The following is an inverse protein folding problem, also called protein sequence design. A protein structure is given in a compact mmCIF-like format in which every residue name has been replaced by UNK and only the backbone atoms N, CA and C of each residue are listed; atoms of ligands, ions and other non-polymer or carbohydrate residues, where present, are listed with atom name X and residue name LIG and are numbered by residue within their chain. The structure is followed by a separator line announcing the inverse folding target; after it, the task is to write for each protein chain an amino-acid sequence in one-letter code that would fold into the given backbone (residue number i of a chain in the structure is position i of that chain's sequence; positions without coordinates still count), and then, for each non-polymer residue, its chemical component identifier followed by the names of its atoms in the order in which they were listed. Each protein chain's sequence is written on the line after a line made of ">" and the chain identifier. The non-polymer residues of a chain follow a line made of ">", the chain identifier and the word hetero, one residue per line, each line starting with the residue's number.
data_IF_926705995669
#
_entry.id   IF_926705995669
#
_cell.length_a   1.000
_cell.length_b   1.000
_cell.length_c   1.000
_cell.angle_alpha   90.00
_cell.angle_beta   90.00
_cell.angle_gamma   90.00
#
_symmetry.space_group_name_H-M   'P 1'
#
loop_
_entity.id
_entity.type
_entity.pdbx_description
1 polymer ?
#
# COMPACT_ATOMS: atom_id res chain seq x y z
N UNK A 1 20.78 -3.64 -3.11
CA UNK A 1 20.52 -2.09 -2.51
C UNK A 1 19.28 -1.79 -2.81
N UNK A 2 19.15 -1.46 -4.01
CA UNK A 2 17.94 -0.77 -4.52
C UNK A 2 16.44 -1.29 -4.20
N UNK A 3 16.62 -2.23 -3.65
CA UNK A 3 15.19 -3.04 -3.77
C UNK A 3 14.84 -2.88 -2.15
N UNK A 4 15.45 -3.02 -1.22
CA UNK A 4 15.54 -2.32 0.04
C UNK A 4 15.45 -0.77 0.20
N UNK A 5 16.15 -0.32 -0.03
CA UNK A 5 15.54 1.64 -0.20
C UNK A 5 14.69 1.82 -0.87
N UNK A 6 14.27 1.09 -1.93
CA UNK A 6 13.12 1.72 -2.39
C UNK A 6 11.98 1.19 -2.03
N UNK A 7 11.69 0.13 -1.46
CA UNK A 7 11.10 -0.43 -0.90
C UNK A 7 10.58 0.14 0.74
N UNK A 8 11.93 0.13 1.30
CA UNK A 8 11.88 1.38 2.86
C UNK A 8 10.64 2.65 2.55
N UNK A 9 11.18 3.54 1.46
CA UNK A 9 11.28 4.49 1.46
C UNK A 9 9.57 4.36 0.85
N UNK A 10 9.09 3.65 0.52
CA UNK A 10 7.51 3.51 -0.10
C UNK A 10 6.65 2.89 1.07
N UNK A 11 7.58 2.17 2.08
CA UNK A 11 6.75 1.70 3.55
C UNK A 11 6.51 3.13 3.82
N UNK A 12 7.36 3.98 4.23
CA UNK A 12 7.69 5.03 4.71
C UNK A 12 6.11 6.00 4.28
N UNK A 13 5.92 6.20 3.05
CA UNK A 13 4.87 7.09 2.23
C UNK A 13 4.26 6.13 2.70
N UNK A 14 3.68 4.83 2.24
CA UNK A 14 2.10 4.31 2.70
C UNK A 14 1.71 4.21 4.21
N UNK A 15 2.71 4.02 5.27
CA UNK A 15 2.58 4.13 6.07
C UNK A 15 1.89 5.51 6.80
N UNK A 16 2.49 6.53 6.41
CA UNK A 16 1.85 8.16 6.13
C UNK A 16 0.38 8.48 5.64
N UNK A 17 0.07 7.81 4.42
CA UNK A 17 -0.50 7.69 3.41
C UNK A 17 -1.92 7.23 4.13
N UNK A 18 -1.83 5.97 4.87
CA UNK A 18 -2.52 5.09 5.44
C UNK A 18 -3.53 5.68 6.57
N UNK A 19 -2.39 6.36 7.17
CA UNK A 19 -2.94 7.53 8.44
C UNK A 19 -3.64 8.70 8.41
N UNK A 20 -2.97 9.61 6.86
CA UNK A 20 -3.96 10.33 6.54
C UNK A 20 -4.99 9.97 6.07
N UNK A 21 -5.11 9.07 4.93
CA UNK A 21 -6.46 8.51 4.34
C UNK A 21 -7.74 7.51 5.14
N UNK A 22 -7.21 7.29 6.54
CA UNK A 22 -8.29 6.94 7.22
C UNK A 22 -9.10 7.82 7.70
N UNK A 23 -8.24 9.33 7.90
CA UNK A 23 -9.20 10.40 8.57
C UNK A 23 -9.84 11.13 7.34
N UNK A 24 -9.37 11.27 6.22
CA UNK A 24 -9.83 11.59 4.79
C UNK A 24 -11.54 11.06 4.94
N UNK A 25 -11.09 9.31 4.72
CA UNK A 25 -12.03 8.75 4.35
C UNK A 25 -13.42 8.47 5.43
N UNK A 26 -12.84 9.15 6.37
CA UNK A 26 -14.09 9.32 7.21
C UNK A 26 -14.76 10.62 7.59
N UNK A 27 -13.76 11.26 7.15
CA UNK A 27 -14.94 12.51 7.09
C UNK A 27 -15.31 12.67 5.27
N UNK A 28 -14.90 12.36 4.33
CA UNK A 28 -15.40 12.49 3.25
C UNK A 28 -16.54 11.21 2.44
N UNK A 29 -15.69 10.13 2.64
CA UNK A 29 -16.31 9.32 2.40
C UNK A 29 -15.16 8.32 1.41
N UNK A 30 -15.45 7.23 1.09
CA UNK A 30 -13.93 6.56 0.28
C UNK A 30 -14.03 6.61 -0.98
N UNK A 31 -14.90 7.54 -2.19
CA UNK A 31 -15.49 7.39 -3.33
C UNK A 31 -14.51 8.80 -3.20
N UNK A 32 -15.09 10.18 -2.76
CA UNK A 32 -14.35 11.64 -2.71
C UNK A 32 -12.96 11.75 -2.41
N UNK A 33 -12.51 10.82 -1.30
CA UNK A 33 -11.27 10.73 -0.83
C UNK A 33 -10.40 9.90 -2.40
N UNK A 34 -10.93 9.01 -2.91
CA UNK A 34 -10.66 8.42 -4.28
C UNK A 34 -9.93 9.28 -4.96
N UNK A 35 -11.26 9.88 -5.49
CA UNK A 35 -10.81 11.09 -6.73
C UNK A 35 -10.27 12.27 -6.10
N UNK A 36 -10.04 12.66 -4.70
CA UNK A 36 -9.41 13.77 -4.48
C UNK A 36 -7.76 13.24 -4.97
N UNK A 37 -7.89 12.22 -4.15
CA UNK A 37 -6.62 11.40 -4.11
C UNK A 37 -6.05 11.29 -6.13
N UNK A 38 -6.37 11.17 -6.42
CA UNK A 38 -6.00 10.92 -7.74
C UNK A 38 -6.00 11.89 -8.89
N UNK A 39 -6.55 13.27 -8.42
CA UNK A 39 -6.46 14.35 -8.97
C UNK A 39 -4.98 15.24 -8.31
N UNK A 40 -5.14 14.64 -6.99
CA UNK A 40 -3.86 15.59 -6.10
C UNK A 40 -2.42 14.82 -7.12
N UNK A 41 -2.61 13.09 -7.56
CA UNK A 41 -1.61 12.42 -7.97
C UNK A 41 -1.42 12.61 -9.13
N UNK A 42 -2.07 12.97 -9.80
CA UNK A 42 -1.61 13.54 -11.59
C UNK A 42 -1.12 14.47 -11.54
N UNK A 43 -1.82 15.66 -11.07
CA UNK A 43 -0.68 16.90 -11.15
C UNK A 43 0.54 16.83 -10.68
N UNK A 44 1.17 16.22 -9.35
CA UNK A 44 2.12 15.49 -8.81
C UNK A 44 3.22 14.63 -10.08
N UNK A 45 2.19 14.02 -11.18
CA UNK A 45 2.98 13.35 -11.79
C UNK A 45 3.31 14.91 -12.89
N UNK A 46 2.58 15.24 -13.28
CA UNK A 46 3.19 16.66 -14.19
C UNK A 46 3.95 16.89 -14.72
N UNK A 47 4.61 17.67 -13.48
CA UNK A 47 5.95 18.30 -13.32
C UNK A 47 6.87 16.82 -13.63
N UNK A 48 6.61 16.17 -13.18
CA UNK A 48 7.65 15.13 -13.22
C UNK A 48 7.83 14.11 -14.71
N UNK A 49 6.86 14.26 -15.64
CA UNK A 49 6.73 13.91 -17.24
C UNK A 49 7.27 15.02 -17.76
N UNK A 50 6.54 16.42 -17.43
CA UNK A 50 7.51 17.39 -18.25
C UNK A 50 8.59 17.72 -18.33
N UNK A 51 9.54 17.48 -17.17
CA UNK A 51 11.31 17.03 -17.23
C UNK A 51 11.61 15.88 -17.38
N UNK A 52 11.42 14.62 -17.91
CA UNK A 52 11.73 13.59 -17.92
C UNK A 52 11.14 12.89 -19.16
N UNK A 53 10.00 13.39 -19.70
CA UNK A 53 9.21 12.90 -20.75
C UNK A 53 8.82 11.65 -20.52
N UNK A 54 7.83 11.01 -21.66
CA UNK A 54 7.40 9.64 -21.20
C UNK A 54 8.51 8.43 -21.96
N UNK A 55 9.58 8.61 -22.76
CA UNK A 55 10.14 7.91 -23.35
C UNK A 55 9.60 7.04 -24.43
N UNK A 56 9.89 6.32 -25.23
CA UNK A 56 9.77 5.07 -25.77
C UNK A 56 8.21 4.98 -25.64
N UNK A 57 7.22 5.13 -26.46
CA UNK A 57 6.11 4.25 -26.46
C UNK A 57 6.36 2.75 -26.08
N UNK A 58 5.14 1.82 -25.45
CA UNK A 58 5.05 0.95 -24.70
C UNK A 58 4.31 0.07 -25.78
N UNK A 59 5.41 -1.71 -25.74
CA UNK A 59 4.69 -2.73 -26.63
C UNK A 59 2.97 -3.08 -26.21
N UNK A 60 2.59 -3.85 -27.50
CA UNK A 60 1.40 -4.07 -26.95
C UNK A 60 1.15 -4.89 -25.58
N UNK A 61 2.12 -5.73 -25.57
CA UNK A 61 2.37 -6.49 -23.98
C UNK A 61 2.37 -5.78 -22.86
N UNK A 62 3.14 -4.10 -23.08
CA UNK A 62 3.00 -3.57 -21.79
C UNK A 62 1.86 -2.56 -22.10
N UNK A 63 1.38 -2.19 -22.36
CA UNK A 63 -0.07 -1.96 -22.25
C UNK A 63 -1.07 -2.38 -21.35
N UNK A 64 -1.04 -4.17 -21.71
CA UNK A 64 -2.18 -4.72 -20.81
C UNK A 64 -1.04 -4.64 -19.28
N UNK A 65 -0.31 -4.48 -18.96
CA UNK A 65 0.27 -4.30 -17.95
C UNK A 65 -0.23 -2.81 -17.31
N UNK A 66 0.49 -1.98 -18.00
CA UNK A 66 -0.07 -0.23 -18.03
C UNK A 66 -1.49 0.09 -17.16
N UNK A 67 -2.67 -0.99 -18.38
CA UNK A 67 -3.78 -0.82 -17.92
C UNK A 67 -4.01 -1.69 -16.15
N UNK A 68 -3.68 -3.21 -16.26
CA UNK A 68 -3.68 -4.18 -15.12
C UNK A 68 -3.17 -3.24 -13.83
N UNK A 69 -2.22 -2.20 -14.05
CA UNK A 69 -1.67 -1.36 -13.05
C UNK A 69 -2.50 -0.37 -12.68
N UNK A 70 -3.14 0.27 -14.13
CA UNK A 70 -4.22 1.32 -13.22
C UNK A 70 -5.16 0.88 -12.29
N UNK A 71 -6.30 -0.24 -13.31
CA UNK A 71 -6.75 -0.90 -12.63
C UNK A 71 -7.25 -1.81 -11.35
N UNK A 72 -5.99 -2.33 -11.12
CA UNK A 72 -5.81 -2.59 -9.99
C UNK A 72 -5.72 -1.62 -8.84
N UNK A 73 -4.79 -0.75 -8.75
CA UNK A 73 -4.39 0.42 -8.24
C UNK A 73 -5.92 1.07 -7.74
N UNK A 74 -6.61 1.30 -8.63
CA UNK A 74 -7.94 2.12 -8.37
C UNK A 74 -8.97 1.22 -6.94
N UNK A 75 -8.97 -0.22 -7.69
CA UNK A 75 -9.89 -0.80 -7.09
C UNK A 75 -9.47 -1.19 -5.82
N UNK A 76 -7.91 -1.43 -5.82
CA UNK A 76 -7.16 -1.76 -4.48
C UNK A 76 -7.48 -0.48 -3.46
N UNK A 77 -7.00 1.18 -4.31
CA UNK A 77 -7.17 1.91 -2.84
C UNK A 77 -9.04 2.18 -2.89
N UNK A 78 -10.06 1.97 -4.13
CA UNK A 78 -11.36 2.30 -2.95
C UNK A 78 -11.75 1.07 -2.37
N UNK A 79 -11.29 -0.14 -2.34
CA UNK A 79 -11.36 -0.88 -0.97
C UNK A 79 -10.32 -0.62 -0.05
N UNK A 80 -9.64 -0.13 0.00
CA UNK A 80 -9.10 -0.02 1.11
C UNK A 80 -9.28 1.44 2.03
N UNK A 81 -9.83 2.32 1.30
CA UNK A 81 -10.70 3.80 1.57
C UNK A 81 -11.74 2.93 2.19
N UNK A 82 -12.41 2.45 1.65
CA UNK A 82 -13.74 1.85 2.14
C UNK A 82 -13.91 0.75 3.19
N UNK A 83 -12.57 -0.07 3.64
CA UNK A 83 -12.25 -0.44 4.65
C UNK A 83 -12.17 0.57 5.89
N UNK A 84 -10.93 1.33 5.67
CA UNK A 84 -10.51 2.20 6.52
C UNK A 84 -11.20 3.71 7.16
N UNK A 85 -12.67 3.49 6.52
CA UNK A 85 -13.79 4.81 6.38
C UNK A 85 -14.52 3.82 8.06
N UNK A 86 -14.34 2.22 7.87
CA UNK A 86 -15.63 1.47 8.71
C UNK A 86 -14.88 1.14 9.62
N UNK A 87 -13.58 0.99 9.66
CA UNK A 87 -12.53 -0.04 10.56
C UNK A 87 -12.21 0.57 11.05
N UNK A 88 -11.11 0.14 11.82
CA UNK A 88 -9.98 0.85 13.27
C UNK A 88 -9.05 0.48 12.32
N UNK A 89 -7.77 1.64 11.89
CA UNK A 89 -6.69 1.35 11.28
C UNK A 89 -5.61 0.15 11.13
N UNK A 90 -5.97 -0.15 12.94
CA UNK A 90 -5.15 -1.25 13.76
C UNK A 90 -5.51 -2.78 13.49
N UNK A 91 -7.10 -2.74 12.50
CA UNK A 91 -7.32 -4.23 12.12
C UNK A 91 -6.97 -3.73 10.60
N UNK A 92 -7.19 -2.88 9.60
CA UNK A 92 -7.52 -2.59 8.23
C UNK A 92 -6.05 -2.78 7.91
N UNK A 93 -4.93 -2.33 8.14
CA UNK A 93 -3.22 -1.49 8.07
C UNK A 93 -2.66 -3.27 8.34
N UNK A 94 -2.73 -4.15 9.27
CA UNK A 94 -2.43 -5.09 9.13
C UNK A 94 -2.90 -6.08 8.05
N UNK A 95 -4.10 -6.17 7.35
CA UNK A 95 -4.59 -6.74 6.10
C UNK A 95 -4.66 -6.15 5.00
N UNK A 96 -3.73 -5.29 4.67
CA UNK A 96 -3.68 -4.74 3.91
C UNK A 96 -1.94 -4.78 3.03
N UNK A 97 -1.22 -5.09 4.64
CA UNK A 97 0.11 -4.85 4.46
C UNK A 97 0.38 -6.42 3.87
N UNK A 98 -0.62 -7.45 3.76
CA UNK A 98 -0.69 -8.74 3.30
C UNK A 98 -0.06 -8.62 1.61
N UNK A 99 -0.29 -7.70 0.82
CA UNK A 99 0.02 -7.19 -0.63
C UNK A 99 1.57 -7.38 -0.25
N UNK A 100 2.30 -7.10 0.34
CA UNK A 100 3.97 -7.53 -0.09
C UNK A 100 4.28 -8.83 -0.40
N UNK A 101 3.71 -9.91 0.91
CA UNK A 101 3.80 -11.27 0.55
C UNK A 101 3.02 -11.50 -0.60
N UNK A 102 2.08 -11.14 -1.12
CA UNK A 102 1.30 -11.60 -2.19
C UNK A 102 2.26 -11.24 -3.81
N UNK A 103 2.60 -10.07 -3.93
CA UNK A 103 2.81 -9.17 -4.79
C UNK A 103 4.56 -10.08 -5.19
N UNK A 104 5.43 -10.52 -3.73
CA UNK A 104 6.50 -11.03 -4.22
C UNK A 104 6.05 -12.92 -4.18
N UNK A 105 5.45 -12.80 -4.22
CA UNK A 105 4.60 -14.64 -4.26
C UNK A 105 4.43 -14.49 -6.06
N UNK A 106 3.49 -13.47 -6.21
CA UNK A 106 3.15 -13.58 -7.69
C UNK A 106 4.81 -13.29 -8.50
N UNK A 107 5.87 -12.35 -8.27
CA UNK A 107 6.55 -12.29 -8.56
C UNK A 107 7.61 -13.75 -8.81
N UNK A 108 7.49 -14.44 -7.94
CA UNK A 108 8.62 -15.96 -7.96
C UNK A 108 7.41 -16.79 -8.87
N UNK A 109 6.19 -16.82 -8.68
CA UNK A 109 5.69 -17.59 -9.31
C UNK A 109 5.77 -17.14 -11.00
N UNK A 110 6.08 -15.97 -11.43
CA UNK A 110 6.25 -15.28 -12.68
C UNK A 110 7.66 -15.72 -12.96
N UNK A 111 8.65 -16.25 -12.46
CA UNK A 111 10.29 -16.76 -12.95
C UNK A 111 11.01 -15.73 -11.79
N UNK A 112 10.54 -14.74 -11.34
CA UNK A 112 11.61 -14.24 -10.40
C UNK A 112 12.62 -15.11 -9.54
N UNK A 113 13.93 -15.67 -9.69
CA UNK A 113 14.69 -15.74 -9.30
C UNK A 113 15.44 -15.48 -7.90
N UNK A 114 15.25 -16.01 -6.87
CA UNK A 114 15.17 -15.94 -5.42
C UNK A 114 16.45 -17.24 -4.83
N UNK A 115 17.79 -16.59 -4.45
CA UNK A 115 18.35 -17.18 -3.62
C UNK A 115 17.42 -17.84 -2.64
N UNK A 116 17.68 -18.83 -1.87
CA UNK A 116 16.53 -20.07 -0.90
C UNK A 116 17.01 -19.09 0.36
N UNK A 117 18.34 -18.73 0.89
CA UNK A 117 18.07 -18.02 1.51
C UNK A 117 17.40 -16.66 2.01
N UNK A 118 17.16 -16.22 0.78
CA UNK A 118 16.79 -14.49 0.75
C UNK A 118 15.11 -15.30 0.80
N UNK A 119 15.30 -15.96 0.34
CA UNK A 119 12.93 -16.55 0.06
C UNK A 119 12.99 -17.14 1.89
N UNK A 120 13.57 -17.15 2.49
CA UNK A 120 13.26 -17.88 3.50
C UNK A 120 13.57 -16.63 4.60
N UNK A 121 14.42 -15.77 4.43
CA UNK A 121 14.32 -14.42 5.10
C UNK A 121 12.63 -13.50 4.88
N UNK A 122 12.45 -13.65 3.55
CA UNK A 122 11.51 -12.62 3.05
C UNK A 122 9.96 -13.62 3.67
N UNK A 123 9.81 -14.76 4.02
CA UNK A 123 8.74 -15.64 4.46
C UNK A 123 8.76 -15.05 6.44
N UNK A 124 10.31 -14.78 6.72
CA UNK A 124 10.43 -14.67 8.56
C UNK A 124 10.05 -12.88 8.52
N UNK A 125 10.22 -12.22 7.42
CA UNK A 125 10.33 -10.61 7.64
C UNK A 125 8.25 -10.84 7.90
N UNK A 126 7.71 -11.78 6.51
CA UNK A 126 6.19 -11.38 6.14
C UNK A 126 6.04 -11.71 7.29
N UNK A 127 6.36 -12.78 7.87
CA UNK A 127 5.50 -13.54 9.41
C UNK A 127 5.78 -12.54 10.47
N UNK A 128 7.10 -11.64 10.31
CA UNK A 128 7.12 -10.64 11.80
C UNK A 128 5.86 -9.69 11.26
N UNK A 129 5.95 -9.28 9.97
CA UNK A 129 5.06 -8.32 10.02
C UNK A 129 3.48 -9.04 10.34
N UNK A 130 2.90 -9.81 10.13
CA UNK A 130 1.76 -10.46 10.19
C UNK A 130 1.83 -10.69 12.20
N UNK A 131 2.84 -10.83 12.76
CA UNK A 131 3.12 -11.10 14.21
C UNK A 131 2.61 -9.51 14.71
N UNK A 132 3.23 -8.44 14.29
CA UNK A 132 3.02 -7.17 14.53
C UNK A 132 1.85 -6.68 14.60
N UNK A 133 1.20 -6.90 13.29
CA UNK A 133 0.00 -7.01 12.68
C UNK A 133 -0.90 -7.43 13.47
N UNK A 134 -0.85 -8.67 14.10
CA UNK A 134 -1.93 -9.44 15.12
C UNK A 134 -2.44 -8.44 16.09
N UNK A 135 -3.05 -8.08 15.96
CA UNK A 135 -3.93 -7.81 17.49
C UNK A 135 -3.82 -9.27 18.90
N UNK A 136 -3.90 -9.20 19.62
CA UNK A 136 -3.48 -10.58 20.24
C UNK A 136 -5.08 -11.11 20.74
N UNK A 137 -5.29 -12.25 20.21
CA UNK A 137 -6.83 -13.10 20.27
C UNK A 137 -7.15 -12.57 21.71
N UNK A 138 -6.75 -12.64 22.86
CA UNK A 138 -7.04 -12.49 24.36
C UNK A 138 -7.89 -11.17 24.50
N UNK A 139 -7.48 -10.15 23.43
CA UNK A 139 -8.42 -9.01 23.32
C UNK A 139 -9.43 -8.72 22.72
N UNK A 140 -9.18 -9.31 20.81
CA UNK A 140 -10.39 -10.08 20.72
C UNK A 140 -11.41 -11.09 20.82
N UNK A 141 -11.22 -11.93 21.88
CA UNK A 141 -11.79 -12.54 23.00
C UNK A 141 -12.70 -11.89 23.80
N UNK A 142 -11.88 -11.24 24.41
CA UNK A 142 -12.80 -10.21 25.78
C UNK A 142 -13.57 -9.36 25.11
N UNK A 143 -12.97 -8.40 23.67
CA UNK A 143 -13.73 -7.64 23.01
C UNK A 143 -14.71 -8.13 22.24
N UNK A 144 -14.22 -9.33 21.18
CA UNK A 144 -15.91 -10.00 20.25
C UNK A 144 -16.80 -10.57 21.74
N UNK A 145 -16.65 -10.80 23.27
CA UNK A 145 -17.36 -10.78 24.49
C UNK A 145 -18.66 -9.57 24.73
N UNK A 146 -17.49 -8.71 24.26
CA UNK A 146 -17.76 -7.29 24.79
C UNK A 146 -19.03 -6.24 23.93
N UNK A 147 -18.38 -6.66 22.65
CA UNK A 147 -19.52 -6.00 21.34
C UNK A 147 -20.46 -6.93 20.73
N UNK A 148 -21.44 -5.62 20.59
CA UNK A 148 -23.07 -5.78 20.51
C UNK A 148 -23.19 -6.69 18.98
N UNK A 149 -23.77 -7.42 18.23
CA UNK A 149 -24.12 -8.37 17.07
C UNK A 149 -23.33 -7.23 15.95
N UNK A 150 -23.92 -5.65 15.94
CA UNK A 150 -23.49 -4.74 14.98
C UNK A 150 -21.94 -4.39 14.63
N UNK A 151 -21.46 -4.14 15.76
CA UNK A 151 -20.08 -4.21 16.16
C UNK A 151 -19.37 -5.11 15.38
N UNK A 152 -19.38 -6.30 15.15
CA UNK A 152 -18.65 -7.49 15.21
C UNK A 152 -19.30 -7.42 13.29
N UNK A 153 -20.41 -7.40 12.89
CA UNK A 153 -20.27 -7.04 11.28
C UNK A 153 -19.77 -6.21 10.70
N UNK A 154 -19.79 -4.63 11.11
CA UNK A 154 -18.82 -3.97 11.02
C UNK A 154 -17.50 -4.27 10.98
N UNK A 155 -16.68 -4.96 11.94
CA UNK A 155 -15.16 -5.29 11.73
C UNK A 155 -15.18 -6.52 10.67
N UNK A 156 -15.96 -7.21 10.35
CA UNK A 156 -15.73 -8.51 9.52
C UNK A 156 -15.94 -7.75 8.32
N UNK A 157 -16.97 -6.75 8.14
CA UNK A 157 -17.14 -6.31 6.69
C UNK A 157 -15.79 -5.25 6.13
N UNK A 158 -15.29 -4.54 7.48
CA UNK A 158 -13.39 -3.95 7.15
C UNK A 158 -12.79 -4.74 6.71
N UNK A 159 -12.62 -6.04 7.29
CA UNK A 159 -11.81 -7.08 6.95
C UNK A 159 -11.61 -7.72 5.50
N UNK A 160 -13.10 -8.01 5.58
CA UNK A 160 -13.31 -8.52 3.90
C UNK A 160 -12.82 -7.22 2.61
N UNK A 161 -13.46 -5.88 2.84
CA UNK A 161 -12.51 -5.08 2.39
C UNK A 161 -11.09 -4.76 2.51
N UNK A 162 -10.67 -5.29 3.55
CA UNK A 162 -8.81 -5.03 3.32
C UNK A 162 -8.40 -5.77 3.00
N UNK A 163 -8.96 -7.23 2.73
CA UNK A 163 -8.30 -8.54 1.95
C UNK A 163 -8.66 -8.68 0.58
N UNK A 164 -9.93 -8.00 0.32
CA UNK A 164 -10.27 -7.37 -1.44
C UNK A 164 -8.78 -6.37 -1.65
N UNK A 165 -8.73 -5.62 -0.96
CA UNK A 165 -7.58 -4.10 -1.23
C UNK A 165 -6.37 -5.25 -1.44
N UNK A 166 -5.81 -6.02 -0.59
CA UNK A 166 -5.01 -6.21 -0.50
C UNK A 166 -4.51 -7.19 -1.44
N UNK A 167 -5.21 -8.19 -2.46
CA UNK A 167 -5.28 -8.93 -3.19
C UNK A 167 -5.19 -8.19 -4.47
N UNK A 168 -5.79 -7.03 -5.15
CA UNK A 168 -5.49 -5.43 -6.05
C UNK A 168 -4.18 -5.34 -5.52
N UNK A 169 -3.55 -4.88 -4.84
CA UNK A 169 -2.70 -4.25 -4.15
C UNK A 169 -1.30 -5.11 -4.66
N UNK A 170 -1.30 -6.71 -4.25
CA UNK A 170 -0.83 -7.81 -4.69
C UNK A 170 -0.17 -7.69 -6.05
N UNK A 171 -1.51 -7.60 -6.80
CA UNK A 171 -1.48 -7.52 -8.50
C UNK A 171 -0.46 -6.46 -8.89
N UNK A 172 -0.94 -5.16 -8.19
CA UNK A 172 -0.48 -3.72 -8.64
C UNK A 172 0.81 -3.97 -8.60
N UNK A 173 1.47 -4.23 -7.00
CA UNK A 173 3.13 -4.64 -7.23
C UNK A 173 3.86 -5.48 -7.60
N UNK A 174 3.39 -6.32 -8.20
CA UNK A 174 4.15 -7.05 -9.46
C UNK A 174 4.12 -6.66 -10.45
N UNK A 175 2.51 -5.86 -11.00
CA UNK A 175 2.51 -5.31 -12.49
C UNK A 175 3.49 -3.59 -11.96
N UNK A 176 3.45 -2.82 -11.11
CA UNK A 176 4.25 -1.92 -10.95
C UNK A 176 5.58 -1.81 -11.18
N UNK A 177 5.78 -3.50 -10.44
CA UNK A 177 7.33 -3.53 -10.54
C UNK A 177 8.06 -4.08 -11.97
N UNK A 178 7.27 -4.64 -12.72
CA UNK A 178 7.21 -4.96 -14.31
C UNK A 178 7.33 -3.77 -14.86
N UNK A 179 6.68 -2.55 -14.70
CA UNK A 179 6.83 -1.70 -15.49
C UNK A 179 8.02 -0.94 -15.30
N UNK A 180 8.59 -0.88 -13.63
CA UNK A 180 9.47 -0.30 -13.60
C UNK A 180 10.85 -0.54 -13.81
N UNK A 181 10.84 -1.98 -14.20
CA UNK A 181 12.27 -2.80 -14.56
C UNK A 181 12.59 -2.72 -16.12
N UNK A 182 10.92 -2.50 -16.87
CA UNK A 182 11.12 -2.26 -18.16
C UNK A 182 11.10 -1.19 -19.34
N UNK A 183 10.35 0.04 -18.75
CA UNK A 183 10.05 0.94 -18.90
C UNK A 183 10.79 2.03 -17.85
N UNK A 184 10.97 3.65 -18.17
CA UNK A 184 11.14 4.95 -17.43
C UNK A 184 9.93 4.66 -16.40
N UNK A 185 10.38 5.59 -15.51
CA UNK A 185 9.09 5.63 -14.35
C UNK A 185 8.05 6.60 -13.99
N UNK A 186 7.86 7.52 -15.28
CA UNK A 186 7.11 8.11 -15.87
C UNK A 186 6.04 6.53 -15.97
N UNK A 187 5.94 5.33 -16.85
CA UNK A 187 4.90 4.63 -16.97
C UNK A 187 4.60 3.34 -15.71
N UNK A 188 5.26 3.58 -14.65
CA UNK A 188 5.03 3.39 -13.54
C UNK A 188 3.74 4.05 -12.47
N UNK A 189 4.07 5.39 -12.68
CA UNK A 189 3.66 6.65 -11.69
C UNK A 189 2.20 6.69 -12.73
N UNK A 190 2.13 6.70 -14.05
CA UNK A 190 1.05 7.71 -14.40
C UNK A 190 -0.78 6.90 -14.85
N UNK A 191 0.07 5.35 -15.14
CA UNK A 191 -1.60 4.70 -15.38
C UNK A 191 -2.58 4.33 -14.36
N UNK A 192 -1.86 4.48 -13.35
CA UNK A 192 -3.12 4.96 -12.24
C UNK A 192 -3.96 6.00 -12.31
N UNK A 193 -2.88 6.89 -11.90
CA UNK A 193 -3.54 8.42 -12.19
C UNK A 193 -4.12 8.42 -13.32
N UNK A 194 -3.88 7.99 -14.52
CA UNK A 194 -4.66 8.55 -15.72
C UNK A 194 -6.02 7.75 -15.34
N UNK A 195 -5.96 6.59 -15.14
CA UNK A 195 -6.77 5.73 -15.40
C UNK A 195 -7.97 6.43 -13.32
N UNK A 196 -6.88 6.57 -12.92
CA UNK A 196 -7.93 7.24 -11.54
C UNK A 196 -8.91 8.63 -11.84
N UNK A 197 -8.56 9.17 -12.67
CA UNK A 197 -8.70 10.65 -13.05
C UNK A 197 -10.06 10.21 -14.28
N UNK A 198 -9.73 9.75 -14.84
CA UNK A 198 -10.89 9.08 -16.17
C UNK A 198 -12.23 8.06 -15.39
N UNK A 199 -11.99 7.25 -14.73
CA UNK A 199 -12.78 6.50 -14.19
C UNK A 199 -13.30 6.99 -13.08
N UNK A 200 -12.47 7.27 -12.20
CA UNK A 200 -13.39 7.86 -11.06
C UNK A 200 -13.45 9.23 -10.83
N UNK A 201 -12.72 10.32 -11.20
CA UNK A 201 -12.17 11.81 -10.64
C UNK A 201 -13.13 12.60 -11.75
N UNK A 202 -13.24 12.19 -12.86
CA UNK A 202 -14.07 13.15 -13.85
C UNK A 202 -15.93 12.42 -13.79
N UNK A 203 -15.82 11.03 -13.34
CA UNK A 203 -17.58 11.08 -12.98
C UNK A 203 -18.21 11.71 -12.21
N UNK A 204 -16.80 11.90 -10.69
CA UNK A 204 -17.25 12.26 -9.63
C UNK A 204 -17.30 13.91 -9.62
N UNK A 205 -16.80 14.53 -10.79
CA UNK A 205 -16.52 15.74 -11.10
C UNK A 205 -18.37 15.95 -11.99
N UNK A 206 -18.45 15.69 -12.70
CA UNK A 206 -19.59 15.91 -13.95
C UNK A 206 -20.73 15.53 -13.30
N UNK A 207 -20.45 14.28 -11.91
CA UNK A 207 -22.47 14.21 -11.04
C UNK A 207 -22.58 15.31 -10.10
N UNK A 208 -21.37 16.23 -9.84
CA UNK A 208 -21.06 16.70 -8.72
C UNK A 208 -21.17 15.98 -7.19
N UNK A 209 -20.79 14.89 -7.63
CA UNK A 209 -20.13 14.18 -6.29
C UNK A 209 -18.79 14.15 -5.40
N UNK A 210 -17.86 14.49 -6.46
CA UNK A 210 -16.83 15.38 -5.58
C UNK A 210 -16.42 16.08 -4.80
N UNK A 211 -16.75 15.79 -3.40
CA UNK A 211 -16.99 17.35 -2.55
C UNK A 211 -15.69 16.56 -1.97
N UNK A 212 -14.89 17.51 -1.90
CA UNK A 212 -13.98 17.15 -0.89
C UNK A 212 -13.99 18.88 0.18
N UNK A 213 -14.18 18.63 1.60
CA UNK A 213 -13.98 19.69 2.02
C UNK A 213 -12.84 20.37 2.71
N UNK A 214 -13.03 21.62 3.08
CA UNK A 214 -11.64 22.18 3.24
C UNK A 214 -10.88 21.59 4.56
N UNK A 215 -11.43 21.14 5.41
CA UNK A 215 -11.04 19.74 6.94
C UNK A 215 -10.32 18.44 6.01
N UNK A 216 -11.09 18.10 5.17
CA UNK A 216 -10.51 16.45 4.43
C UNK A 216 -9.43 16.93 3.26
N UNK A 217 -9.12 18.38 2.75
CA UNK A 217 -8.29 18.67 1.61
C UNK A 217 -6.65 18.37 2.36
N UNK A 218 -6.15 18.67 3.26
CA UNK A 218 -5.13 18.03 4.17
C UNK A 218 -4.43 16.40 3.88
N UNK A 219 -5.50 15.76 4.23
CA UNK A 219 -5.43 14.43 3.96
C UNK A 219 -5.36 13.73 2.63
N UNK A 220 -5.86 14.31 2.01
CA UNK A 220 -6.64 14.26 0.48
C UNK A 220 -5.25 14.19 -0.12
N UNK A 221 -4.30 15.87 0.32
CA UNK A 221 -3.25 16.10 -0.73
C UNK A 221 -1.49 15.42 -0.21
N UNK A 222 -1.89 15.11 1.52
CA UNK A 222 -0.85 14.24 1.92
C UNK A 222 -0.97 12.75 1.52
N UNK A 223 -2.27 12.21 1.34
CA UNK A 223 -2.31 10.91 0.87
C UNK A 223 -1.40 10.67 -0.78
N UNK A 224 -2.24 12.00 -1.77
CA UNK A 224 -2.19 11.80 -2.73
C UNK A 224 -0.89 11.69 -3.45
N UNK A 225 -0.06 12.69 -3.14
CA UNK A 225 1.64 12.44 -2.86
C UNK A 225 2.61 11.96 -2.21
N UNK A 226 1.85 11.28 -1.44
CA UNK A 226 2.38 9.80 -0.71
C UNK A 226 2.38 8.83 -1.40
N UNK A 227 1.38 9.03 -2.38
CA UNK A 227 0.39 7.88 -3.33
C UNK A 227 1.87 7.94 -4.51
N UNK A 228 1.99 9.05 -4.56
CA UNK A 228 2.78 9.16 -5.87
C UNK A 228 4.22 8.47 -5.55
N UNK A 229 4.83 9.61 -4.70
CA UNK A 229 6.36 9.16 -3.78
C UNK A 229 6.21 7.70 -3.74
N UNK A 230 5.94 6.69 -3.12
CA UNK A 230 5.65 6.10 -2.87
C UNK A 230 5.99 4.84 -3.72
N UNK A 231 4.66 4.76 -5.05
CA UNK A 231 4.83 4.12 -5.95
C UNK A 231 6.02 4.91 -6.63
N UNK A 232 6.45 5.64 -7.23
CA UNK A 232 8.08 5.73 -7.64
C UNK A 232 8.86 5.12 -6.85
N UNK A 233 9.26 5.05 -5.93
CA UNK A 233 10.02 4.23 -4.84
C UNK A 233 10.23 2.86 -4.95
N UNK A 234 9.11 2.57 -4.73
CA UNK A 234 8.80 1.06 -4.97
C UNK A 234 9.40 0.26 -6.41
N UNK A 235 8.53 1.33 -7.48
CA UNK A 235 8.90 0.64 -9.06
C UNK A 235 11.14 1.14 -9.40
N UNK A 236 11.22 1.74 -8.66
CA UNK A 236 13.22 2.40 -8.80
C UNK A 236 13.46 0.85 -8.06
N UNK A 237 12.87 0.69 -6.41
CA UNK A 237 13.05 -0.39 -6.16
C UNK A 237 13.31 -1.94 -6.86
N UNK A 238 12.11 -1.79 -7.09
CA UNK A 238 11.78 -3.05 -8.45
C UNK A 238 12.73 -3.27 -9.42
N UNK A 239 13.54 -2.82 -9.71
CA UNK A 239 14.70 -2.92 -10.63
C UNK A 239 16.10 -3.76 -10.07
N UNK A 240 16.16 -3.79 -8.81
CA UNK A 240 16.87 -4.74 -8.77
C UNK A 240 15.87 -6.00 -8.22
N UNK A 241 14.79 -6.42 -7.27
CA UNK A 241 14.14 -7.42 -7.20
C UNK A 241 12.45 -7.13 -7.12
N UNK A 242 11.70 -7.34 -7.69
CA UNK A 242 10.43 -7.12 -6.96
C UNK A 242 9.40 -7.69 -5.81
N UNK A 243 10.44 -8.89 -5.77
CA UNK A 243 10.10 -10.03 -4.55
C UNK A 243 10.37 -9.50 -3.23
N UNK A 244 11.65 -8.84 -3.10
CA UNK A 244 12.55 -7.73 -2.53
C UNK A 244 11.98 -6.61 -1.91
N UNK A 245 11.38 -5.84 -3.26
CA UNK A 245 11.02 -4.40 -3.04
C UNK A 245 9.43 -4.33 -1.87
N UNK A 246 8.57 -5.92 -2.88
CA UNK A 246 7.14 -5.49 -2.16
C UNK A 246 6.87 -6.24 -0.57
N UNK A 247 8.17 -6.77 -0.17
CA UNK A 247 8.23 -7.20 1.04
C UNK A 247 8.46 -6.20 1.84
N UNK A 248 9.54 -5.60 1.76
CA UNK A 248 10.13 -4.53 2.28
C UNK A 248 9.39 -3.13 2.20
N UNK A 249 8.59 -3.59 1.75
CA UNK A 249 7.42 -1.89 1.25
C UNK A 249 6.26 -2.41 2.32
N UNK A 250 5.74 -3.84 2.22
CA UNK A 250 4.58 -4.07 2.94
C UNK A 250 5.03 -3.83 4.94
N UNK A 251 6.38 -3.58 5.44
CA UNK A 251 6.26 -3.15 6.12
C UNK A 251 6.05 -1.80 6.91
N UNK A 252 5.07 -1.20 6.01
CA UNK A 252 4.12 0.10 6.15
C UNK A 252 3.11 -0.61 7.85
N UNK A 253 3.17 -1.41 7.52
CA UNK A 253 1.79 -1.17 8.76
C UNK A 253 2.65 -1.51 10.02
N UNK A 254 3.80 -1.85 10.22
CA UNK A 254 4.55 -2.18 11.59
C UNK A 254 5.09 -1.01 12.12
N UNK A 255 5.39 -0.18 10.55
CA UNK A 255 5.81 1.72 10.99
C UNK A 255 4.41 1.91 11.52
N UNK A 256 3.20 2.12 10.70
CA UNK A 256 1.80 2.33 11.33
C UNK A 256 1.44 2.37 12.54
N UNK A 257 1.56 0.96 12.76
CA UNK A 257 1.66 0.51 14.20
C UNK A 257 2.81 1.26 15.20
N UNK A 258 3.91 1.43 14.58
CA UNK A 258 4.43 1.85 15.93
C UNK A 258 4.52 3.37 15.90
N UNK A 259 4.00 4.06 14.90
CA UNK A 259 3.76 5.88 15.29
C UNK A 259 2.44 5.50 15.87
N UNK A 260 1.50 5.17 16.04
CA UNK A 260 0.23 4.47 16.81
C UNK A 260 0.34 4.96 18.21
N UNK A 261 1.73 3.66 18.44
CA UNK A 261 2.08 3.61 19.83
C UNK A 261 2.69 5.00 20.30
N UNK A 262 3.30 5.46 19.62
CA UNK A 262 4.37 6.80 20.01
C UNK A 262 3.38 7.98 20.09
N UNK A 263 1.87 8.52 19.47
CA UNK A 263 0.87 8.99 19.10
C UNK A 263 0.35 9.07 20.38
N UNK A 264 0.13 7.79 21.11
CA UNK A 264 -1.23 7.76 21.84
C UNK A 264 -1.28 6.96 22.93
N UNK A 265 0.64 6.89 22.98
CA UNK A 265 0.69 6.29 24.42
C UNK A 265 0.70 4.74 25.01
N UNK A 266 0.39 4.05 24.04
CA UNK A 266 -0.33 2.69 24.45
C UNK A 266 1.00 2.12 24.28
N UNK A 267 0.62 0.59 25.08
CA UNK A 267 2.04 -0.65 25.25
C UNK A 267 1.70 -1.28 24.28
N UNK A 268 2.97 -1.52 23.42
CA UNK A 268 2.85 -2.93 22.62
C UNK A 268 2.77 -4.03 23.34
N UNK A 269 1.66 -4.97 22.50
CA UNK A 269 2.10 -5.84 23.00
C UNK A 269 3.30 -6.98 23.16
N UNK A 270 3.38 -7.86 23.64
CA UNK A 270 4.85 -8.65 23.76
C UNK A 270 4.86 -9.24 22.17
N UNK A 271 4.04 -9.29 21.49
CA UNK A 271 3.90 -10.23 20.22
C UNK A 271 4.22 -8.94 19.00
N UNK A 272 3.77 -7.62 19.11
CA UNK A 272 3.89 -6.70 18.44
C UNK A 272 5.48 -6.52 18.48
N UNK A 273 6.28 -6.64 19.75
CA UNK A 273 7.85 -6.25 19.94
C UNK A 273 8.73 -7.83 19.34
N UNK A 274 8.16 -8.79 19.57
CA UNK A 274 8.67 -9.59 18.86
C UNK A 274 8.66 -9.75 17.53
N UNK A 275 7.11 -9.02 16.73
CA UNK A 275 7.36 -8.87 15.26
C UNK A 275 8.65 -7.73 14.76
N UNK A 276 8.21 -6.90 15.17
CA UNK A 276 8.98 -5.47 15.46
C UNK A 276 10.38 -5.80 14.93
N UNK A 277 10.86 -6.55 16.14
CA UNK A 277 12.21 -7.55 16.24
C UNK A 277 12.38 -8.41 15.11
N UNK A 278 11.73 -9.16 14.79
CA UNK A 278 11.59 -10.37 13.58
C UNK A 278 12.30 -9.41 12.46
N UNK A 279 11.58 -8.18 11.97
CA UNK A 279 11.70 -7.35 10.86
C UNK A 279 12.64 -6.65 10.82
N UNK A 280 12.91 -6.38 12.38
CA UNK A 280 14.18 -5.28 11.94
C UNK A 280 15.52 -6.51 11.62
N UNK A 281 15.34 -7.16 12.50
CA UNK A 281 16.45 -8.30 12.49
C UNK A 281 16.86 -9.03 10.66
N UNK A 282 15.66 -9.28 10.36
CA UNK A 282 15.14 -10.00 9.03
C UNK A 282 15.94 -9.04 7.96
N UNK A 283 15.32 -7.76 7.79
CA UNK A 283 15.45 -6.66 7.26
C UNK A 283 17.09 -6.04 7.42
N UNK A 284 17.51 -6.57 8.58
CA UNK A 284 19.61 -6.23 8.64
C UNK A 284 20.33 -7.07 7.92
N UNK A 285 19.66 -9.12 8.24
CA UNK A 285 20.33 -9.76 7.46
C UNK A 285 19.71 -9.99 6.11
N UNK A 286 19.11 -9.73 5.35
CA UNK A 286 18.77 -9.42 4.24
C UNK A 286 19.79 -8.44 3.38
N UNK A 287 19.81 -7.31 4.30
CA UNK A 287 20.53 -5.74 4.04
C UNK A 287 22.30 -6.39 3.53
N UNK A 288 22.85 -7.26 4.58
CA UNK A 288 24.20 -8.13 4.69
C UNK A 288 24.35 -8.97 3.85
N UNK A 289 23.53 -9.65 3.28
CA UNK A 289 23.35 -10.88 2.11
C UNK A 289 23.20 -10.01 0.75
N UNK A 290 22.85 -9.02 1.02
CA UNK A 290 22.82 -8.48 -0.65
C UNK A 290 23.32 -6.86 -0.55
N UNK A 291 24.94 -7.00 0.05
CA UNK A 291 25.86 -6.46 -0.10
C UNK A 291 26.79 -6.53 -0.68
#
# INVERSE_FOLDING_TARGET
>A
MEAILGGALAALCWAASVMSSSRGAKLIGAWPMLGGVMLVGFAVCLPVIAATGLGPNPTTGQIGLLVAAGISNIVGLLFAYAALRVGKVAVVAPILSTEGALGALIAILAGEALAAGTAILLAIIAAGVMLTAAETEAVEATIGALEGPDQRAITLRAALLATAAALFFGVNLYVTGRIGVELPIAWAVIPARLAGVTLVALPLLATSRLTVTREALPFVVTAGVLEVVGLAAFALGARGSIAIASVIASQFAAIAALVSVALFDERLARHQLAGVTIIASGVALLTALQA
#
